data_IF_243460231727
#
_entry.id   IF_243460231727
#
_cell.length_a   1.000
_cell.length_b   1.000
_cell.length_c   1.000
_cell.angle_alpha   90.00
_cell.angle_beta   90.00
_cell.angle_gamma   90.00
#
_symmetry.space_group_name_H-M   'P 1'
#
loop_
_entity.id
_entity.type
_entity.pdbx_description
1 polymer ?
#
# COMPACT_ATOMS: atom_id res chain seq x y z
N UNK A 1 15.27 -19.07 -17.75
CA UNK A 1 14.11 -17.97 -17.11
C UNK A 1 15.48 -17.35 -15.97
N UNK A 2 15.05 -16.01 -16.09
CA UNK A 2 15.79 -14.89 -14.83
C UNK A 2 14.84 -14.98 -13.84
N UNK A 3 15.20 -15.45 -12.23
CA UNK A 3 14.59 -14.96 -11.03
C UNK A 3 14.64 -13.66 -11.18
N UNK A 4 13.22 -13.12 -10.97
CA UNK A 4 12.94 -12.25 -10.85
C UNK A 4 13.41 -12.01 -9.26
N UNK A 5 14.51 -11.49 -8.92
CA UNK A 5 14.36 -10.99 -6.90
C UNK A 5 13.20 -9.97 -6.84
N UNK A 6 11.97 -10.72 -6.51
CA UNK A 6 11.56 -9.80 -5.74
C UNK A 6 11.77 -8.70 -4.87
N UNK A 7 11.25 -7.51 -5.35
CA UNK A 7 12.23 -6.22 -4.56
C UNK A 7 12.03 -6.50 -3.34
N UNK A 8 12.76 -6.35 -2.63
CA UNK A 8 12.79 -5.91 -0.85
C UNK A 8 11.49 -5.39 -0.78
N UNK A 9 10.22 -5.46 -0.70
CA UNK A 9 9.41 -4.58 -0.13
C UNK A 9 8.54 -5.05 1.29
N UNK A 10 7.96 -4.12 2.05
CA UNK A 10 7.56 -3.92 3.36
C UNK A 10 6.02 -3.70 3.18
N UNK A 11 5.39 -4.50 3.32
CA UNK A 11 3.65 -4.19 3.29
C UNK A 11 2.78 -3.68 4.85
N UNK A 12 2.77 -2.50 4.85
CA UNK A 12 2.37 -2.13 6.15
C UNK A 12 0.64 -2.76 6.42
N UNK A 13 -0.04 -3.14 6.58
CA UNK A 13 -1.08 -3.70 6.75
C UNK A 13 -1.85 -3.08 7.75
N UNK A 14 -2.73 -2.13 7.89
CA UNK A 14 -3.69 -1.12 9.04
C UNK A 14 -4.92 -1.05 8.56
N UNK A 15 -6.03 -1.26 9.67
CA UNK A 15 -7.35 0.17 9.40
C UNK A 15 -7.06 1.27 9.00
N UNK A 16 -7.16 2.39 7.78
CA UNK A 16 -7.36 3.06 7.70
C UNK A 16 -7.97 3.93 8.35
N UNK A 17 -8.93 4.06 9.21
CA UNK A 17 -9.48 4.87 10.03
C UNK A 17 -9.29 5.17 11.54
N UNK A 18 -7.59 4.03 11.74
CA UNK A 18 -7.14 4.94 12.38
C UNK A 18 -6.18 6.02 12.56
N UNK A 19 -6.25 6.31 11.10
CA UNK A 19 -5.18 7.14 10.72
C UNK A 19 -5.71 9.25 11.08
N UNK A 20 -7.10 8.98 11.88
CA UNK A 20 -7.46 10.55 12.07
C UNK A 20 -6.84 11.65 12.44
N UNK A 21 -5.70 11.14 13.37
CA UNK A 21 -4.99 12.13 14.39
C UNK A 21 -3.81 12.63 13.31
N UNK A 22 -3.63 12.06 11.65
CA UNK A 22 -2.36 12.31 10.98
C UNK A 22 -2.87 13.34 9.65
N UNK A 23 -2.21 14.21 9.49
CA UNK A 23 -2.19 14.61 7.99
C UNK A 23 -1.71 14.06 7.15
N UNK A 24 -2.66 13.41 6.40
CA UNK A 24 -2.85 12.06 5.20
C UNK A 24 -3.37 12.99 4.14
N UNK A 25 -2.59 13.05 3.34
CA UNK A 25 -3.13 13.39 1.76
C UNK A 25 -3.04 12.25 1.31
N UNK A 26 -4.22 12.18 0.47
CA UNK A 26 -4.91 11.38 -0.69
C UNK A 26 -4.87 11.58 -2.19
N UNK A 27 -4.54 10.26 -2.52
CA UNK A 27 -4.05 10.56 -4.08
C UNK A 27 -4.56 9.11 -4.70
N UNK A 28 -5.42 9.77 -5.64
CA UNK A 28 -5.82 8.88 -6.70
C UNK A 28 -4.61 8.91 -8.05
N UNK A 29 -4.38 7.74 -8.04
CA UNK A 29 -2.75 7.49 -8.91
C UNK A 29 -1.91 8.18 -8.56
N UNK A 30 -0.96 7.73 -8.58
CA UNK A 30 0.71 7.92 -7.67
C UNK A 30 0.83 9.69 -8.69
N UNK A 31 1.51 10.35 -7.51
CA UNK A 31 1.91 11.83 -8.29
C UNK A 31 3.23 11.62 -8.69
N UNK A 32 4.17 10.86 -8.74
CA UNK A 32 5.23 10.54 -9.83
C UNK A 32 5.29 9.81 -10.79
N UNK A 33 3.90 8.84 -10.97
CA UNK A 33 4.00 8.21 -12.50
C UNK A 33 4.24 8.96 -13.47
N UNK A 34 5.29 8.63 -14.34
CA UNK A 34 5.88 8.85 -15.19
C UNK A 34 4.42 9.73 -16.56
N UNK A 35 3.67 8.95 -16.33
CA UNK A 35 2.12 8.86 -17.37
C UNK A 35 1.49 10.30 -16.88
N UNK A 36 1.98 11.48 -16.53
CA UNK A 36 1.41 13.05 -17.17
C UNK A 36 0.12 12.97 -15.69
N UNK A 37 0.08 13.96 -14.70
CA UNK A 37 -0.53 15.18 -14.29
C UNK A 37 -2.34 14.46 -13.97
N UNK A 38 -2.49 13.12 -13.75
CA UNK A 38 -3.69 13.30 -12.79
C UNK A 38 -3.53 12.44 -12.12
N UNK A 39 -2.71 12.72 -11.32
CA UNK A 39 -3.08 12.13 -9.95
C UNK A 39 -3.90 13.45 -9.20
N UNK A 40 -5.09 13.02 -8.83
CA UNK A 40 -6.27 13.33 -7.96
C UNK A 40 -6.19 13.52 -6.55
N UNK A 41 -5.60 14.90 -6.03
CA UNK A 41 -5.32 14.71 -4.06
C UNK A 41 -6.88 14.77 -3.83
N UNK A 42 -7.23 14.28 -3.06
CA UNK A 42 -8.82 13.79 -2.25
C UNK A 42 -8.00 14.71 -0.84
N UNK A 43 -9.30 15.41 -0.16
CA UNK A 43 -9.03 15.87 0.84
C UNK A 43 -9.69 15.71 2.63
N UNK A 44 -9.90 14.11 2.07
CA UNK A 44 -10.62 13.69 2.86
C UNK A 44 -10.75 11.80 2.74
N UNK A 45 -10.74 11.15 3.60
CA UNK A 45 -10.63 9.59 3.65
C UNK A 45 -12.03 8.81 2.63
N UNK A 46 -13.37 10.21 3.33
CA UNK A 46 -14.66 9.30 2.93
C UNK A 46 -14.48 9.40 1.18
N UNK A 47 -14.14 10.36 1.38
CA UNK A 47 -14.30 10.89 -0.48
C UNK A 47 -13.01 10.14 -0.99
N UNK A 48 -12.19 9.69 -0.35
CA UNK A 48 -11.02 8.94 -0.89
C UNK A 48 -11.90 7.17 -1.65
N UNK A 49 -12.43 6.84 -0.63
CA UNK A 49 -12.88 5.62 -0.44
C UNK A 49 -13.85 5.43 -1.18
N UNK A 50 -14.76 6.12 -1.43
CA UNK A 50 -15.90 6.54 -2.64
C UNK A 50 -15.38 6.57 -3.69
N UNK A 51 -14.11 7.52 -4.15
CA UNK A 51 -13.58 7.44 -5.57
C UNK A 51 -12.86 6.28 -5.86
N UNK A 52 -12.11 5.85 -5.35
CA UNK A 52 -11.39 4.45 -5.42
C UNK A 52 -11.98 3.17 -5.89
N UNK A 53 -13.56 3.24 -5.03
CA UNK A 53 -14.39 2.25 -5.42
C UNK A 53 -15.33 2.09 -7.10
N UNK A 54 -15.69 3.61 -7.04
CA UNK A 54 -15.50 3.90 -8.17
C UNK A 54 -15.13 3.89 -9.56
N UNK A 55 -13.84 4.52 -9.24
CA UNK A 55 -12.55 3.92 -10.49
C UNK A 55 -12.56 2.69 -10.49
N UNK A 56 -12.44 1.59 -9.67
CA UNK A 56 -12.24 0.04 -9.24
C UNK A 56 -13.17 -0.59 -10.49
N UNK A 57 -14.55 0.27 -10.23
CA UNK A 57 -15.85 -0.77 -11.00
C UNK A 57 -15.51 -0.06 -12.19
N UNK A 58 -14.89 0.74 -13.24
CA UNK A 58 -15.00 0.97 -14.28
C UNK A 58 -13.59 0.50 -15.24
N UNK A 59 -12.80 0.17 -13.85
CA UNK A 59 -11.74 -0.75 -14.85
C UNK A 59 -12.06 -2.69 -14.57
N UNK A 60 -13.24 -2.89 -13.67
CA UNK A 60 -13.77 -4.30 -13.98
C UNK A 60 -14.05 -4.44 -15.77
N UNK A 61 -13.56 -5.57 -16.00
CA UNK A 61 -13.91 -6.21 -17.21
C UNK A 61 -16.05 -6.55 -16.85
N UNK A 62 -16.00 -7.53 -18.18
CA UNK A 62 -17.73 -7.75 -18.23
C UNK A 62 -17.48 -9.01 -16.63
N UNK A 63 -17.18 -9.43 -16.72
CA UNK A 63 -17.02 -10.72 -15.01
C UNK A 63 -16.77 -10.14 -14.23
N UNK A 64 -16.36 -8.66 -13.70
CA UNK A 64 -15.80 -7.90 -12.73
C UNK A 64 -14.61 -8.04 -11.91
N UNK A 65 -13.42 -8.71 -12.85
CA UNK A 65 -11.98 -8.95 -12.30
C UNK A 65 -11.01 -7.38 -13.02
N UNK A 66 -10.43 -7.09 -12.42
CA UNK A 66 -9.39 -6.17 -12.55
C UNK A 66 -8.54 -7.02 -13.85
N UNK A 67 -8.61 -6.08 -15.13
CA UNK A 67 -7.63 -6.84 -16.22
C UNK A 67 -6.11 -6.41 -15.36
N UNK A 68 -5.17 -6.99 -15.35
CA UNK A 68 -4.04 -6.61 -14.62
C UNK A 68 -2.67 -6.62 -15.85
N UNK A 69 -3.20 -7.33 -16.63
CA UNK A 69 -2.54 -6.47 -18.02
C UNK A 69 -2.70 -5.16 -18.73
N UNK A 70 -3.92 -4.63 -18.52
CA UNK A 70 -4.06 -2.86 -18.67
C UNK A 70 -3.44 -2.12 -17.86
N UNK A 71 -2.56 -1.22 -18.53
CA UNK A 71 -2.29 -0.32 -17.99
C UNK A 71 -2.96 0.54 -16.97
N UNK A 72 -4.33 0.98 -17.50
CA UNK A 72 -4.89 1.50 -16.75
C UNK A 72 -5.07 0.76 -15.49
N UNK A 73 -5.63 -0.19 -15.37
CA UNK A 73 -5.40 -0.69 -13.84
C UNK A 73 -3.89 -1.24 -13.47
N UNK A 74 -3.12 -1.65 -13.68
CA UNK A 74 -2.07 -1.15 -13.40
C UNK A 74 -1.65 0.14 -12.64
N UNK A 75 -1.89 1.39 -12.88
CA UNK A 75 -1.78 2.41 -13.19
C UNK A 75 -2.84 2.82 -11.44
N UNK A 76 -3.89 2.70 -11.38
CA UNK A 76 -5.11 2.79 -10.34
C UNK A 76 -4.71 2.02 -9.44
N UNK A 77 -4.06 1.04 -9.51
CA UNK A 77 -3.49 -0.26 -8.35
C UNK A 77 -2.24 1.12 -7.62
N UNK A 78 -1.83 1.71 -8.73
CA UNK A 78 -0.79 3.13 -7.82
C UNK A 78 -1.47 4.00 -6.90
N UNK A 79 -2.65 3.84 -6.88
CA UNK A 79 -3.30 4.76 -5.75
C UNK A 79 -2.26 4.92 -4.33
N UNK A 80 -2.52 6.09 -4.29
CA UNK A 80 -1.81 6.32 -2.30
C UNK A 80 -2.00 7.12 -1.62
N UNK A 81 -1.82 6.28 -0.04
CA UNK A 81 -2.22 7.46 0.85
C UNK A 81 -1.00 8.16 1.26
N UNK A 82 -0.39 9.33 1.49
CA UNK A 82 0.83 9.08 1.67
C UNK A 82 0.60 9.85 2.99
N UNK A 83 1.36 9.93 4.22
CA UNK A 83 1.47 11.00 5.25
C UNK A 83 2.33 11.47 5.34
N UNK A 84 2.33 12.83 5.38
CA UNK A 84 3.48 14.16 5.64
C UNK A 84 4.09 14.16 6.48
N UNK A 85 4.54 13.59 7.73
CA UNK A 85 5.14 13.86 8.60
C UNK A 85 5.43 12.27 8.90
N UNK A 86 5.42 11.97 9.81
CA UNK A 86 5.67 10.57 10.73
C UNK A 86 4.60 9.75 11.42
N UNK A 87 4.27 8.60 11.13
CA UNK A 87 3.61 7.89 11.75
C UNK A 87 4.10 6.80 12.54
N UNK A 88 3.23 7.00 14.02
CA UNK A 88 3.78 6.74 15.11
C UNK A 88 3.33 5.04 14.89
N UNK A 89 3.97 4.11 14.96
CA UNK A 89 3.44 2.99 14.90
C UNK A 89 3.61 2.22 16.20
N UNK A 90 1.84 2.29 16.60
CA UNK A 90 1.12 1.71 17.87
C UNK A 90 1.65 0.08 17.37
N UNK A 91 0.83 -0.81 18.96
CA UNK A 91 0.95 -2.53 18.89
C UNK A 91 -0.09 -2.66 18.24
N UNK A 92 -0.83 -2.24 17.21
CA UNK A 92 -1.42 -2.48 16.68
C UNK A 92 -1.16 -2.70 15.44
N UNK A 93 -0.24 -2.38 14.73
CA UNK A 93 0.23 -2.00 13.79
C UNK A 93 0.79 -3.61 13.52
N UNK A 94 0.97 -4.01 11.50
CA UNK A 94 1.12 -5.45 11.63
C UNK A 94 2.51 -4.96 10.40
N UNK A 95 3.96 -5.62 10.46
CA UNK A 95 4.35 -6.20 9.10
C UNK A 95 4.29 -6.87 8.19
N UNK A 96 4.39 -7.33 7.11
CA UNK A 96 4.11 -8.42 6.12
C UNK A 96 5.63 -8.23 5.86
N UNK A 97 6.05 -9.54 5.61
CA UNK A 97 7.35 -10.01 4.46
C UNK A 97 7.10 -10.69 3.79
N UNK A 98 7.79 -11.47 2.31
CA UNK A 98 8.32 -12.28 1.86
C UNK A 98 9.12 -13.56 2.39
N UNK A 99 9.80 -13.58 3.17
CA UNK A 99 10.59 -14.40 3.55
C UNK A 99 11.14 -14.70 5.32
N UNK A 100 11.07 -15.28 5.50
CA UNK A 100 11.92 -15.37 7.23
C UNK A 100 13.05 -14.60 7.01
N UNK A 101 14.08 -14.67 6.28
CA UNK A 101 15.34 -14.36 6.40
C UNK A 101 14.72 -12.55 6.19
N UNK A 102 14.22 -12.07 5.62
CA UNK A 102 13.46 -10.90 5.63
C UNK A 102 13.02 -10.07 7.46
N UNK A 103 11.77 -11.19 7.73
CA UNK A 103 11.61 -10.95 9.37
C UNK A 103 12.56 -11.14 9.89
N UNK A 104 13.55 -12.14 10.12
CA UNK A 104 14.48 -12.03 11.19
C UNK A 104 15.48 -10.35 11.02
N UNK A 105 15.52 -9.91 9.95
CA UNK A 105 15.85 -8.36 9.66
C UNK A 105 15.00 -7.51 10.34
N UNK A 106 14.05 -7.63 9.93
CA UNK A 106 12.68 -6.68 10.56
C UNK A 106 12.29 -6.92 12.12
N UNK A 107 12.29 -7.58 12.91
CA UNK A 107 12.37 -8.01 13.92
C UNK A 107 13.92 -7.12 14.60
N UNK A 108 15.20 -7.69 14.60
CA UNK A 108 16.23 -7.45 15.15
C UNK A 108 16.41 -5.80 14.85
N UNK A 109 15.63 -4.95 14.18
CA UNK A 109 15.24 -3.29 14.04
C UNK A 109 14.66 -3.04 14.62
N UNK A 110 13.24 -3.80 14.60
CA UNK A 110 12.56 -3.33 15.96
C UNK A 110 12.78 -3.69 17.66
N UNK A 111 14.07 -4.34 17.54
CA UNK A 111 14.08 -4.85 18.99
C UNK A 111 15.54 -3.84 19.13
N UNK A 112 15.83 -3.59 18.54
CA UNK A 112 17.34 -2.42 18.58
C UNK A 112 16.45 -0.88 18.89
N UNK A 113 15.06 -0.70 18.91
CA UNK A 113 14.37 0.26 18.61
C UNK A 113 13.51 0.69 19.93
N UNK A 114 13.14 -0.24 20.66
CA UNK A 114 12.18 -0.74 21.50
C UNK A 114 10.93 -1.28 21.10
N UNK A 115 10.92 -1.37 19.70
CA UNK A 115 9.21 -1.47 18.97
C UNK A 115 9.19 -2.91 19.15
N UNK A 116 7.67 -2.91 19.46
CA UNK A 116 7.10 -4.10 19.62
C UNK A 116 6.07 -4.16 18.76
N UNK A 117 5.98 -4.66 17.51
CA UNK A 117 5.21 -4.93 16.31
C UNK A 117 5.41 -6.35 15.96
N UNK A 118 4.49 -7.00 15.76
CA UNK A 118 3.92 -7.63 15.07
C UNK A 118 4.48 -7.99 13.48
N UNK A 119 5.77 -8.89 13.00
CA UNK A 119 6.28 -9.30 12.38
C UNK A 119 5.54 -11.12 11.36
N UNK A 120 5.03 -10.66 10.47
CA UNK A 120 4.24 -12.03 9.77
C UNK A 120 4.76 -11.98 8.38
N UNK A 121 5.23 -13.68 8.04
CA UNK A 121 5.73 -13.78 6.24
C UNK A 121 4.12 -13.72 5.77
N UNK A 122 4.37 -12.76 4.52
CA UNK A 122 2.75 -12.81 3.89
C UNK A 122 3.15 -13.71 2.50
N UNK A 123 2.29 -14.82 2.75
CA UNK A 123 2.44 -15.91 1.64
C UNK A 123 2.07 -15.56 0.24
N UNK A 124 1.25 -14.79 0.24
CA UNK A 124 0.43 -14.07 -1.06
C UNK A 124 1.32 -13.52 -2.15
N UNK A 125 1.43 -14.34 -3.16
CA UNK A 125 2.17 -13.79 -3.64
C UNK A 125 1.14 -12.90 -4.69
N UNK A 126 1.65 -11.54 -4.26
CA UNK A 126 1.25 -10.02 -5.01
C UNK A 126 1.42 -9.94 -7.05
N UNK A 127 1.45 -11.05 -7.86
CA UNK A 127 1.66 -11.19 -8.39
C UNK A 127 0.60 -10.84 -9.78
#
# INVERSE_FOLDING_TARGET
MKNQLSENMIFLNYNIDDFSNNELDFYLYHPISKSQNNAIKINDLMGFKEKLLKEEKKLQNDMGYLDFSDNKTQQFLMSEVLIKDRIYLSGKWKIGVFSFAQKQIVEKKLEKNNLKIEVFIDDKRYF
#
